data_IF_663907229878
#
_entry.id   IF_663907229878
#
_cell.length_a   1.000
_cell.length_b   1.000
_cell.length_c   1.000
_cell.angle_alpha   90.00
_cell.angle_beta   90.00
_cell.angle_gamma   90.00
#
_symmetry.space_group_name_H-M   'P 1'
#
loop_
_entity.id
_entity.type
_entity.pdbx_description
1 polymer ?
#
# COMPACT_ATOMS: atom_id res chain seq x y z
N UNK A 1 19.13 19.17 51.08
CA UNK A 1 20.42 19.10 50.37
C UNK A 1 19.66 19.52 48.88
N UNK A 2 20.49 20.42 48.53
CA UNK A 2 19.89 21.32 47.43
C UNK A 2 21.05 21.33 46.35
N UNK A 3 21.04 20.50 44.78
CA UNK A 3 22.12 20.11 44.01
C UNK A 3 22.08 21.64 43.23
N UNK A 4 23.04 21.34 42.93
CA UNK A 4 23.51 22.57 41.66
C UNK A 4 22.53 23.04 41.21
N UNK A 5 22.17 23.90 40.48
CA UNK A 5 21.02 24.39 39.09
C UNK A 5 21.92 24.23 37.71
N UNK A 6 21.29 23.52 36.92
CA UNK A 6 22.16 23.26 35.55
C UNK A 6 22.32 24.36 34.97
N UNK A 7 23.99 24.45 34.19
CA UNK A 7 24.22 25.55 33.81
C UNK A 7 23.08 25.91 32.53
N UNK A 8 22.61 27.12 31.89
CA UNK A 8 22.08 27.43 30.92
C UNK A 8 22.45 27.35 29.58
N UNK A 9 23.86 26.57 29.58
CA UNK A 9 24.47 26.31 27.76
C UNK A 9 24.15 25.34 27.41
N UNK A 10 23.69 24.13 27.90
CA UNK A 10 24.02 22.42 27.64
C UNK A 10 22.83 22.30 26.69
N UNK A 11 21.25 23.03 26.20
CA UNK A 11 20.70 22.15 25.10
C UNK A 11 20.28 22.76 24.47
N UNK A 12 21.42 24.10 23.45
CA UNK A 12 21.71 24.15 22.11
C UNK A 12 22.69 22.86 21.80
N UNK A 13 23.67 22.90 22.19
CA UNK A 13 24.98 22.17 21.81
C UNK A 13 24.36 21.03 21.88
N UNK A 14 23.70 19.75 22.60
CA UNK A 14 23.02 18.73 22.78
C UNK A 14 21.91 18.67 21.38
N UNK A 15 21.11 19.58 21.43
CA UNK A 15 20.34 19.30 19.94
C UNK A 15 21.22 19.86 18.93
N UNK A 16 22.50 20.29 18.45
CA UNK A 16 22.68 20.50 17.51
C UNK A 16 23.69 19.24 16.93
N UNK A 17 23.99 18.62 18.24
CA UNK A 17 24.70 16.83 18.08
C UNK A 17 23.59 15.80 17.91
N UNK A 18 22.84 15.94 18.55
CA UNK A 18 21.73 15.34 18.13
C UNK A 18 20.77 15.45 16.42
N UNK A 19 20.89 16.27 16.18
CA UNK A 19 20.05 16.61 14.81
C UNK A 19 21.13 16.60 14.05
N UNK A 20 22.42 16.62 14.18
CA UNK A 20 23.84 15.72 13.12
C UNK A 20 23.47 14.38 12.80
N UNK A 21 23.69 13.67 14.38
CA UNK A 21 23.40 12.79 14.22
C UNK A 21 22.44 11.85 13.45
N UNK A 22 21.47 11.73 13.60
CA UNK A 22 20.26 11.41 13.40
C UNK A 22 19.70 12.05 11.22
N UNK A 23 20.63 13.55 11.69
CA UNK A 23 20.07 13.83 10.03
C UNK A 23 21.19 13.02 9.18
N UNK A 24 22.45 12.56 9.16
CA UNK A 24 23.17 11.57 8.52
C UNK A 24 22.47 10.19 8.33
N UNK A 25 21.83 9.51 9.34
CA UNK A 25 21.53 8.21 9.15
C UNK A 25 20.15 8.27 8.23
N UNK A 26 19.35 9.51 8.23
CA UNK A 26 18.05 10.08 7.72
C UNK A 26 18.38 10.55 6.26
N UNK A 27 19.73 11.26 6.27
CA UNK A 27 19.87 11.23 4.51
C UNK A 27 20.59 9.78 3.91
N UNK A 28 20.83 9.44 4.47
CA UNK A 28 21.56 7.52 3.72
C UNK A 28 20.20 6.84 3.20
N UNK A 29 19.03 6.91 4.10
CA UNK A 29 18.17 6.00 3.97
C UNK A 29 17.30 7.04 2.62
N UNK A 30 17.76 8.07 2.79
CA UNK A 30 16.80 8.83 1.66
C UNK A 30 17.24 8.66 0.42
N UNK A 31 18.82 8.51 0.14
CA UNK A 31 19.49 8.47 -0.84
C UNK A 31 19.19 7.16 -1.19
N UNK A 32 19.00 5.85 -0.44
CA UNK A 32 18.75 4.70 -1.06
C UNK A 32 17.41 4.28 -1.44
N UNK A 33 16.30 5.25 -0.90
CA UNK A 33 15.03 5.32 -1.00
C UNK A 33 14.97 5.88 -2.52
N UNK A 34 15.44 6.60 -2.69
CA UNK A 34 15.51 7.56 -4.26
C UNK A 34 16.14 6.26 -4.95
N UNK A 35 17.11 5.52 -5.02
CA UNK A 35 17.91 4.60 -5.79
C UNK A 35 16.36 3.42 -5.95
N UNK A 36 16.07 2.85 -5.18
CA UNK A 36 14.83 2.13 -5.23
C UNK A 36 13.29 2.53 -5.65
N UNK A 37 13.74 3.92 -6.10
CA UNK A 37 11.80 4.47 -6.04
C UNK A 37 12.68 4.48 -8.04
N UNK A 38 13.64 5.17 -8.50
CA UNK A 38 14.46 4.67 -9.44
C UNK A 38 14.68 3.86 -10.03
N UNK A 39 15.02 2.55 -9.64
CA UNK A 39 15.02 1.26 -9.81
C UNK A 39 13.27 0.84 -10.64
N UNK A 40 12.27 1.32 -9.64
CA UNK A 40 10.93 0.90 -9.76
C UNK A 40 10.49 1.47 -11.18
N UNK A 41 10.75 2.72 -11.16
CA UNK A 41 10.90 3.69 -12.51
C UNK A 41 11.65 2.58 -14.07
N UNK A 42 12.57 2.81 -13.49
CA UNK A 42 13.13 2.09 -14.62
C UNK A 42 12.84 0.52 -15.35
N UNK A 43 12.45 -0.27 -14.01
CA UNK A 43 11.73 -1.53 -14.46
C UNK A 43 10.31 -0.89 -15.46
N UNK A 44 9.47 -0.45 -14.89
CA UNK A 44 8.03 0.22 -15.89
C UNK A 44 8.70 0.26 -16.95
N UNK A 45 9.68 1.27 -16.90
CA UNK A 45 9.99 1.47 -19.01
C UNK A 45 10.91 0.77 -19.73
N UNK A 46 11.48 -0.09 -18.94
CA UNK A 46 12.12 -1.34 -19.82
C UNK A 46 11.51 -2.50 -20.35
N UNK A 47 10.08 -2.82 -19.19
CA UNK A 47 9.56 -3.78 -19.68
C UNK A 47 8.48 -2.80 -20.61
N UNK A 48 7.58 -2.03 -20.38
CA UNK A 48 7.12 -1.12 -21.44
C UNK A 48 7.58 -1.21 -22.85
N UNK A 49 9.08 -0.84 -23.04
CA UNK A 49 9.61 -0.78 -24.43
C UNK A 49 9.77 -1.73 -24.48
N UNK A 50 9.96 -3.15 -24.40
CA UNK A 50 10.62 -4.57 -24.02
C UNK A 50 9.43 -5.74 -24.48
N UNK A 51 8.17 -5.31 -24.08
CA UNK A 51 7.33 -6.32 -24.43
C UNK A 51 6.42 -5.92 -25.48
N UNK A 52 6.26 -4.57 -25.54
CA UNK A 52 5.32 -3.87 -26.60
C UNK A 52 4.00 -4.01 -26.10
N UNK A 53 2.87 -3.79 -26.33
CA UNK A 53 1.84 -3.32 -26.06
C UNK A 53 0.82 -4.21 -25.76
N UNK A 54 0.52 -5.89 -26.84
CA UNK A 54 -0.10 -7.27 -26.14
C UNK A 54 0.51 -7.85 -24.97
N UNK A 55 1.76 -7.97 -25.36
CA UNK A 55 2.53 -8.69 -23.98
C UNK A 55 2.53 -7.95 -22.80
N UNK A 56 2.67 -6.73 -23.22
CA UNK A 56 2.76 -5.79 -21.99
C UNK A 56 1.18 -5.66 -21.06
N UNK A 57 0.45 -5.46 -22.07
CA UNK A 57 -1.38 -5.56 -21.30
C UNK A 57 -1.49 -7.13 -20.89
N UNK A 58 -0.84 -7.66 -20.91
CA UNK A 58 -1.25 -9.07 -20.64
C UNK A 58 -0.17 -9.16 -18.87
N UNK A 59 0.97 -9.18 -19.39
CA UNK A 59 2.12 -8.27 -17.83
C UNK A 59 1.60 -7.60 -17.00
N UNK A 60 0.82 -6.83 -17.34
CA UNK A 60 0.50 -5.09 -16.43
C UNK A 60 -1.15 -6.20 -16.19
N UNK A 61 -1.86 -7.14 -16.32
CA UNK A 61 -2.79 -7.56 -16.12
C UNK A 61 -2.73 -8.25 -14.53
N UNK A 62 -1.41 -9.25 -14.82
CA UNK A 62 -0.94 -10.47 -14.12
C UNK A 62 0.05 -9.37 -12.88
N UNK A 63 0.38 -8.42 -13.06
CA UNK A 63 1.14 -7.69 -12.52
C UNK A 63 0.32 -6.86 -11.52
N UNK A 64 -1.28 -6.64 -12.25
CA UNK A 64 -2.41 -6.37 -11.01
C UNK A 64 -2.62 -6.91 -9.91
N UNK A 65 -2.84 -8.51 -10.22
CA UNK A 65 -3.27 -9.38 -9.23
C UNK A 65 -1.96 -9.20 -8.20
N UNK A 66 -0.70 -9.28 -8.77
CA UNK A 66 0.25 -9.41 -7.42
C UNK A 66 0.11 -8.26 -6.88
N UNK A 67 -0.17 -7.00 -7.68
CA UNK A 67 0.01 -5.51 -6.66
C UNK A 67 -0.96 -5.91 -5.75
N UNK A 68 -2.18 -6.38 -5.97
CA UNK A 68 -3.02 -6.43 -4.60
C UNK A 68 -2.39 -7.35 -3.44
N UNK A 69 -1.81 -8.43 -3.70
CA UNK A 69 -1.28 -9.36 -2.71
C UNK A 69 -0.02 -8.28 -2.37
N UNK A 70 0.37 -7.55 -2.94
CA UNK A 70 1.66 -6.82 -2.08
C UNK A 70 1.14 -5.71 -1.25
N UNK A 71 0.16 -5.18 -1.85
CA UNK A 71 -0.67 -4.17 -1.24
C UNK A 71 -1.04 -4.76 0.19
N UNK A 72 -1.87 -5.55 0.19
CA UNK A 72 -2.44 -6.57 1.07
C UNK A 72 -1.12 -6.73 2.54
N UNK A 73 0.00 -7.81 2.14
CA UNK A 73 1.20 -8.02 2.34
C UNK A 73 1.88 -6.57 3.41
N UNK A 74 1.48 -5.55 2.42
CA UNK A 74 2.38 -4.48 3.31
C UNK A 74 0.93 -3.93 4.56
N UNK A 75 0.04 -4.08 4.76
CA UNK A 75 -1.14 -3.58 6.07
C UNK A 75 -0.59 -5.36 6.90
N UNK A 76 -0.02 -5.87 6.39
CA UNK A 76 0.21 -6.66 7.27
C UNK A 76 2.04 -6.69 8.07
N UNK A 77 2.72 -5.83 7.18
CA UNK A 77 4.18 -5.62 7.38
C UNK A 77 3.78 -4.77 8.51
N UNK A 78 2.68 -3.34 8.45
CA UNK A 78 2.42 -2.48 9.43
C UNK A 78 1.87 -3.32 10.97
N UNK A 79 0.82 -4.08 10.61
CA UNK A 79 0.27 -4.61 11.79
C UNK A 79 1.61 -5.38 12.84
N UNK A 80 2.20 -6.12 11.73
CA UNK A 80 3.59 -6.64 12.65
C UNK A 80 4.41 -5.84 13.09
N UNK A 81 5.08 -4.76 12.76
CA UNK A 81 5.63 -3.83 13.06
C UNK A 81 5.39 -3.04 14.29
N UNK A 82 4.18 -2.05 14.40
CA UNK A 82 3.52 -2.20 15.61
C UNK A 82 3.32 -2.76 16.68
N UNK A 83 2.80 -4.18 16.44
CA UNK A 83 3.01 -5.20 17.63
C UNK A 83 4.44 -5.59 18.00
N UNK A 84 5.46 -5.31 17.12
CA UNK A 84 6.93 -6.04 17.61
C UNK A 84 7.09 -5.03 18.66
N UNK A 85 7.05 -3.40 18.12
CA UNK A 85 7.66 -2.11 18.74
C UNK A 85 7.28 -2.25 20.29
N UNK A 86 5.45 -2.71 20.09
CA UNK A 86 4.77 -2.70 21.63
C UNK A 86 5.24 -3.61 22.10
N UNK A 87 5.87 -4.80 22.04
CA UNK A 87 6.38 -5.83 22.58
C UNK A 87 7.62 -5.87 23.07
N UNK A 88 8.60 -5.20 22.24
CA UNK A 88 9.87 -4.44 22.57
C UNK A 88 9.40 -3.22 24.32
N UNK A 89 8.66 -2.17 23.87
CA UNK A 89 8.32 -1.34 24.53
C UNK A 89 8.25 -1.50 26.08
N UNK A 90 7.27 -2.86 26.14
CA UNK A 90 6.43 -3.30 27.20
C UNK A 90 7.40 -3.88 28.22
N UNK A 91 9.12 -4.21 27.42
CA UNK A 91 9.69 -5.30 28.51
C UNK A 91 9.87 -6.49 29.12
N UNK A 92 9.11 -6.79 27.66
CA UNK A 92 8.75 -8.32 27.66
C UNK A 92 10.50 -8.70 27.31
N UNK A 93 10.99 -9.19 28.13
CA UNK A 93 12.34 -9.70 27.71
C UNK A 93 11.72 -11.20 27.37
N UNK A 94 12.03 -11.64 26.43
CA UNK A 94 11.59 -12.66 25.87
C UNK A 94 11.28 -13.62 26.89
N UNK A 95 10.29 -13.82 27.83
CA UNK A 95 10.33 -15.19 28.12
C UNK A 95 10.58 -16.15 27.63
N UNK A 96 11.75 -16.61 28.37
CA UNK A 96 12.80 -18.00 28.13
C UNK A 96 12.24 -18.48 26.61
N UNK A 97 13.66 -18.40 25.75
CA UNK A 97 13.30 -18.48 24.11
C UNK A 97 12.77 -20.07 24.25
N UNK A 98 11.29 -20.31 23.96
CA UNK A 98 10.91 -21.77 23.83
C UNK A 98 10.54 -21.46 22.44
N UNK A 99 11.79 -22.08 21.24
CA UNK A 99 11.75 -22.80 20.46
C UNK A 99 11.11 -22.50 19.45
N UNK A 100 9.35 -22.22 19.33
CA UNK A 100 8.43 -21.69 19.02
C UNK A 100 8.85 -21.61 17.25
N UNK A 101 9.30 -22.05 16.41
CA UNK A 101 9.58 -21.80 15.16
C UNK A 101 8.78 -21.03 14.30
N UNK A 102 7.45 -21.07 15.01
CA UNK A 102 6.60 -20.41 14.27
C UNK A 102 5.86 -19.60 15.49
N UNK A 103 5.86 -18.39 15.24
CA UNK A 103 5.19 -17.42 16.02
C UNK A 103 3.78 -16.53 15.68
N UNK A 104 2.87 -15.34 15.92
CA UNK A 104 1.90 -15.77 15.41
C UNK A 104 1.54 -14.87 14.00
N UNK A 105 2.30 -14.28 14.14
CA UNK A 105 2.61 -13.31 12.69
C UNK A 105 3.26 -14.61 11.72
N UNK A 106 4.15 -15.39 12.05
CA UNK A 106 4.22 -16.64 10.71
C UNK A 106 3.25 -16.88 10.40
N UNK A 107 2.35 -17.76 11.50
CA UNK A 107 0.95 -18.16 11.14
C UNK A 107 0.36 -17.56 10.29
N UNK A 108 0.29 -15.96 10.36
CA UNK A 108 -0.52 -14.94 9.51
C UNK A 108 -0.10 -14.92 8.06
N UNK A 109 1.32 -15.25 8.04
CA UNK A 109 1.59 -14.40 6.94
C UNK A 109 1.95 -15.83 5.90
N UNK A 110 1.83 -16.97 6.59
CA UNK A 110 2.00 -18.78 5.71
C UNK A 110 0.46 -18.36 5.15
N UNK A 111 -0.64 -18.45 6.22
CA UNK A 111 -2.05 -18.54 6.11
C UNK A 111 -2.52 -17.73 4.86
N UNK A 112 -2.28 -16.12 5.35
CA UNK A 112 -2.70 -15.20 4.57
C UNK A 112 -2.11 -15.54 2.96
N UNK A 113 -0.80 -15.58 2.43
CA UNK A 113 -0.19 -16.45 1.67
C UNK A 113 -0.69 -17.33 0.69
N UNK A 114 -0.97 -18.46 1.44
CA UNK A 114 -1.34 -19.33 1.07
C UNK A 114 -2.93 -19.37 0.66
N UNK A 115 -3.68 -18.54 1.14
CA UNK A 115 -4.76 -18.26 0.40
C UNK A 115 -4.81 -17.85 -0.21
N UNK A 116 -3.74 -16.65 -0.89
CA UNK A 116 -3.62 -16.01 -1.99
C UNK A 116 -3.50 -16.90 -2.78
N UNK A 117 -2.49 -17.65 -2.77
CA UNK A 117 -1.54 -18.70 -3.91
C UNK A 117 -2.81 -19.91 -4.24
N UNK A 118 -3.61 -20.31 -3.35
CA UNK A 118 -4.67 -21.35 -3.81
C UNK A 118 -5.71 -20.36 -4.49
N UNK A 119 -6.33 -19.48 -3.97
CA UNK A 119 -7.35 -18.68 -4.67
C UNK A 119 -6.69 -18.35 -6.12
N UNK A 120 -5.61 -17.75 -6.25
CA UNK A 120 -5.15 -17.18 -7.34
C UNK A 120 -5.08 -18.76 -8.64
N UNK A 121 -4.67 -20.09 -8.09
CA UNK A 121 -4.73 -21.91 -8.66
C UNK A 121 -6.18 -21.90 -9.16
N UNK A 122 -6.77 -21.53 -8.18
CA UNK A 122 -8.69 -22.03 -8.26
C UNK A 122 -9.02 -21.35 -9.08
N UNK A 123 -8.61 -19.81 -9.27
CA UNK A 123 -9.05 -18.75 -10.58
C UNK A 123 -8.11 -18.99 -12.00
N UNK A 124 -7.36 -19.80 -11.68
CA UNK A 124 -6.11 -19.78 -13.38
C UNK A 124 -7.51 -20.33 -14.25
N UNK A 125 -8.40 -20.93 -14.35
CA UNK A 125 -9.18 -21.74 -15.31
C UNK A 125 -9.56 -20.38 -15.91
N UNK A 126 -10.31 -19.55 -15.45
CA UNK A 126 -11.09 -18.61 -15.56
C UNK A 126 -9.91 -17.47 -16.14
N UNK A 127 -9.26 -17.29 -15.27
CA UNK A 127 -8.27 -16.27 -15.71
C UNK A 127 -7.37 -16.05 -16.76
N UNK A 128 -7.03 -17.67 -17.17
CA UNK A 128 -6.60 -18.21 -18.26
C UNK A 128 -7.34 -17.64 -19.54
N UNK A 129 -8.65 -18.29 -19.43
CA UNK A 129 -9.84 -18.16 -20.70
C UNK A 129 -10.27 -16.43 -20.86
N UNK A 130 -10.03 -15.54 -19.49
CA UNK A 130 -10.32 -14.81 -19.40
C UNK A 130 -9.35 -13.55 -19.79
N UNK A 131 -8.36 -13.66 -19.80
CA UNK A 131 -6.92 -13.00 -20.38
C UNK A 131 -6.21 -13.48 -21.16
N UNK A 132 -6.51 -14.62 -22.34
CA UNK A 132 -6.09 -15.08 -23.61
C UNK A 132 -4.69 -15.59 -23.20
N UNK A 133 -4.72 -16.53 -22.33
CA UNK A 133 -3.05 -16.95 -22.08
C UNK A 133 -2.65 -18.49 -21.71
N UNK A 134 -1.15 -18.82 -21.71
CA UNK A 134 -1.72 -20.14 -20.92
C UNK A 134 -1.61 -19.88 -19.63
N UNK A 135 -2.10 -21.29 -18.71
CA UNK A 135 -2.09 -21.41 -17.16
C UNK A 135 -0.51 -21.34 -16.24
N UNK A 136 0.08 -21.51 -16.71
CA UNK A 136 1.96 -21.38 -16.51
C UNK A 136 2.43 -19.71 -15.68
N UNK A 137 1.97 -18.31 -16.72
CA UNK A 137 2.06 -17.31 -16.36
C UNK A 137 0.98 -16.75 -14.74
N UNK A 138 -0.56 -17.10 -14.77
CA UNK A 138 -1.06 -17.33 -14.25
C UNK A 138 -0.67 -17.96 -12.56
N UNK A 139 0.16 -19.20 -12.89
CA UNK A 139 0.46 -20.00 -11.83
C UNK A 139 1.69 -19.25 -10.74
N UNK A 140 2.58 -19.03 -11.86
CA UNK A 140 3.62 -17.91 -11.35
C UNK A 140 3.21 -17.07 -10.40
N UNK A 141 2.57 -16.38 -10.87
CA UNK A 141 1.70 -14.91 -10.37
C UNK A 141 0.98 -15.47 -8.97
N UNK A 142 0.42 -16.57 -8.92
CA UNK A 142 -0.13 -17.09 -7.78
C UNK A 142 0.71 -18.06 -6.66
N UNK A 143 1.76 -18.12 -7.33
CA UNK A 143 3.01 -18.80 -6.55
C UNK A 143 3.84 -17.87 -5.82
N UNK A 144 3.92 -16.26 -6.67
CA UNK A 144 4.43 -15.25 -6.31
C UNK A 144 3.80 -14.47 -4.88
N UNK A 145 2.96 -14.79 -4.72
CA UNK A 145 1.83 -14.33 -3.66
C UNK A 145 2.70 -14.71 -2.19
N UNK A 146 2.38 -15.75 -1.97
CA UNK A 146 3.19 -16.82 -0.68
C UNK A 146 4.68 -16.17 -0.07
N UNK A 147 5.91 -15.52 -1.24
CA UNK A 147 7.10 -15.09 -0.72
C UNK A 147 6.51 -14.07 -0.46
N UNK A 148 6.24 -13.08 -0.87
CA UNK A 148 5.46 -11.63 -0.44
C UNK A 148 5.39 -11.26 0.99
N UNK A 149 4.02 -12.00 1.06
CA UNK A 149 3.56 -12.53 2.81
C UNK A 149 4.58 -12.47 3.60
N UNK A 150 5.84 -13.22 3.44
CA UNK A 150 6.67 -13.93 4.26
C UNK A 150 7.96 -12.54 4.17
N UNK A 151 7.96 -12.77 3.20
CA UNK A 151 8.53 -10.90 3.20
C UNK A 151 8.55 -9.96 3.76
N UNK A 152 7.19 -9.33 3.93
CA UNK A 152 6.49 -8.81 4.13
C UNK A 152 6.26 -8.73 5.89
N UNK A 153 6.13 -9.82 6.51
CA UNK A 153 6.16 -9.82 7.53
C UNK A 153 8.06 -9.75 8.31
N UNK A 154 8.98 -10.17 7.54
CA UNK A 154 9.94 -10.20 8.21
C UNK A 154 10.29 -8.78 7.96
N UNK A 155 10.11 -7.89 7.24
CA UNK A 155 10.04 -6.61 7.48
C UNK A 155 9.70 -6.20 8.65
N UNK A 156 8.15 -6.56 8.81
CA UNK A 156 7.57 -6.00 9.93
C UNK A 156 8.33 -6.04 10.92
N UNK A 157 8.87 -6.68 11.14
CA UNK A 157 9.84 -7.69 12.38
C UNK A 157 11.10 -6.18 12.44
N UNK A 158 11.58 -6.36 11.48
CA UNK A 158 12.78 -5.81 11.35
C UNK A 158 12.50 -4.16 11.58
N UNK A 159 11.66 -3.78 11.15
CA UNK A 159 10.92 -2.14 11.22
C UNK A 159 10.46 -1.91 13.06
N UNK A 160 9.69 -3.10 12.96
CA UNK A 160 9.25 -3.31 14.62
C UNK A 160 10.59 -2.45 15.82
N UNK A 161 11.35 -3.63 15.64
CA UNK A 161 12.76 -3.86 16.44
C UNK A 161 13.34 -2.12 16.11
N UNK A 162 13.08 -1.33 15.27
CA UNK A 162 13.40 0.07 14.98
C UNK A 162 15.10 -0.07 14.29
N UNK A 163 15.24 -1.24 13.64
CA UNK A 163 15.71 -1.43 12.25
C UNK A 163 15.43 -0.81 10.97
N UNK A 164 14.85 0.26 10.54
CA UNK A 164 14.34 0.84 9.73
C UNK A 164 15.17 0.38 8.06
N UNK A 165 16.54 0.63 8.45
CA UNK A 165 17.63 0.73 7.30
C UNK A 165 17.71 -0.71 6.66
N UNK A 166 17.75 -2.41 7.87
CA UNK A 166 17.27 -3.40 7.11
C UNK A 166 16.52 -3.21 5.98
N UNK A 167 15.44 -3.12 6.30
CA UNK A 167 14.21 -2.77 5.71
C UNK A 167 14.56 -2.40 4.32
N UNK A 168 15.06 -0.93 4.35
CA UNK A 168 14.95 0.03 3.26
C UNK A 168 15.93 -0.68 2.42
N UNK A 169 17.20 -1.32 2.99
CA UNK A 169 18.00 -1.91 2.25
C UNK A 169 17.44 -3.23 1.38
N UNK A 170 16.82 -4.02 1.61
CA UNK A 170 15.79 -5.12 1.15
C UNK A 170 15.15 -4.51 0.71
N UNK A 171 14.24 -3.82 0.65
CA UNK A 171 13.12 -3.18 -0.40
C UNK A 171 13.86 -2.87 -2.04
N UNK A 172 15.03 -1.74 -1.43
CA UNK A 172 15.79 -1.27 -2.26
C UNK A 172 16.58 -2.34 -3.59
N UNK A 173 17.11 -3.01 -2.50
CA UNK A 173 17.64 -4.17 -3.36
C UNK A 173 16.67 -4.83 -3.63
N UNK A 174 15.74 -5.70 -3.58
CA UNK A 174 14.67 -6.26 -4.31
C UNK A 174 14.32 -5.55 -5.49
N UNK A 175 13.89 -4.46 -5.37
CA UNK A 175 13.55 -3.08 -7.04
C UNK A 175 14.80 -3.17 -7.44
N UNK A 176 16.23 -3.05 -6.98
CA UNK A 176 17.15 -2.99 -7.98
C UNK A 176 17.12 -3.92 -8.46
N UNK A 177 17.48 -5.57 -8.03
CA UNK A 177 17.52 -6.83 -8.59
C UNK A 177 16.13 -6.97 -9.82
N UNK A 178 15.27 -6.45 -9.41
CA UNK A 178 13.65 -6.61 -10.16
C UNK A 178 13.88 -5.76 -11.29
N UNK A 179 14.38 -4.56 -11.22
CA UNK A 179 14.90 -3.86 -12.31
C UNK A 179 16.04 -4.44 -13.47
N UNK A 180 17.46 -4.67 -12.78
CA UNK A 180 18.40 -5.25 -13.71
C UNK A 180 18.13 -7.13 -14.21
N UNK A 181 17.28 -7.78 -13.60
CA UNK A 181 17.16 -9.45 -13.84
C UNK A 181 15.88 -8.76 -15.13
N UNK A 182 15.12 -8.04 -14.89
CA UNK A 182 14.11 -7.67 -15.71
C UNK A 182 14.55 -7.43 -17.14
N UNK A 183 15.86 -6.36 -16.88
CA UNK A 183 16.33 -5.60 -18.39
C UNK A 183 17.03 -7.05 -18.58
N UNK A 184 17.58 -7.79 -18.24
CA UNK A 184 18.35 -8.64 -18.71
C UNK A 184 17.35 -9.89 -19.51
N UNK A 185 16.47 -10.49 -18.83
CA UNK A 185 15.19 -11.16 -19.67
C UNK A 185 14.67 -10.57 -20.62
N UNK A 186 14.23 -9.22 -21.07
CA UNK A 186 13.77 -8.56 -21.99
C UNK A 186 14.61 -8.52 -23.19
N UNK A 187 15.61 -8.36 -22.58
CA UNK A 187 17.08 -8.21 -23.61
C UNK A 187 17.24 -9.57 -24.27
N UNK A 188 17.01 -10.80 -23.83
CA UNK A 188 17.10 -12.13 -23.64
C UNK A 188 15.90 -12.59 -24.88
N UNK A 189 14.93 -11.69 -24.66
CA UNK A 189 13.27 -12.16 -25.44
C UNK A 189 12.60 -13.07 -24.58
N UNK A 190 13.06 -13.19 -23.36
CA UNK A 190 12.52 -13.79 -22.48
C UNK A 190 10.50 -13.90 -22.30
N UNK A 191 9.76 -12.70 -22.67
CA UNK A 191 8.88 -12.23 -23.04
C UNK A 191 7.92 -11.63 -21.77
N UNK A 192 6.57 -11.55 -21.56
CA UNK A 192 6.26 -11.22 -19.92
C UNK A 192 6.39 -12.14 -18.72
N UNK A 193 6.67 -13.52 -19.38
CA UNK A 193 6.34 -14.50 -18.27
C UNK A 193 7.98 -14.78 -17.70
N UNK A 194 9.19 -14.62 -18.50
CA UNK A 194 10.24 -14.21 -17.92
C UNK A 194 10.50 -13.29 -16.71
N UNK A 195 9.55 -11.92 -17.14
CA UNK A 195 9.70 -10.86 -15.75
C UNK A 195 8.81 -11.21 -14.75
N UNK A 196 7.83 -12.04 -14.94
CA UNK A 196 6.78 -12.95 -14.02
C UNK A 196 8.01 -13.30 -13.26
N UNK A 197 8.52 -14.31 -13.83
CA UNK A 197 9.65 -15.32 -12.96
C UNK A 197 10.63 -14.50 -12.17
N UNK A 198 11.04 -13.28 -12.23
CA UNK A 198 11.98 -12.34 -11.96
C UNK A 198 11.27 -12.32 -10.62
N UNK A 199 9.84 -11.77 -11.03
CA UNK A 199 9.11 -11.18 -9.39
C UNK A 199 9.24 -12.33 -8.59
N UNK A 200 8.64 -13.39 -8.88
CA UNK A 200 8.86 -14.70 -7.91
C UNK A 200 9.85 -14.91 -7.65
N UNK A 201 11.15 -14.98 -8.22
CA UNK A 201 12.65 -15.16 -7.29
C UNK A 201 13.18 -13.98 -6.74
N UNK A 202 13.22 -12.79 -7.15
CA UNK A 202 13.68 -11.81 -6.30
C UNK A 202 12.30 -12.09 -4.90
N UNK A 203 11.62 -12.43 -5.03
CA UNK A 203 10.32 -12.12 -3.89
C UNK A 203 10.88 -13.44 -2.85
N UNK A 204 11.17 -15.01 -3.42
CA UNK A 204 11.63 -16.08 -2.45
C UNK A 204 13.05 -15.54 -1.59
N UNK A 205 13.99 -14.77 -2.46
CA UNK A 205 15.27 -14.78 -2.08
C UNK A 205 15.11 -13.22 -1.19
N UNK A 206 14.54 -12.48 -1.40
CA UNK A 206 13.79 -11.15 -0.11
C UNK A 206 13.37 -11.52 0.77
N UNK A 207 11.99 -12.71 0.98
CA UNK A 207 11.68 -13.72 1.92
C UNK A 207 12.47 -14.27 2.92
N UNK A 208 13.31 -15.39 2.58
CA UNK A 208 14.45 -16.30 3.14
C UNK A 208 15.39 -15.05 3.13
N UNK A 209 16.21 -14.26 2.96
CA UNK A 209 16.93 -13.36 3.43
C UNK A 209 16.43 -12.63 4.87
N UNK A 210 15.68 -11.90 4.37
CA UNK A 210 14.91 -10.73 5.27
C UNK A 210 14.83 -12.22 6.37
N UNK A 211 13.87 -12.68 6.54
CA UNK A 211 13.53 -14.10 7.25
C UNK A 211 14.81 -14.40 7.98
N UNK A 212 15.57 -14.74 7.08
CA UNK A 212 16.88 -15.14 8.16
C UNK A 212 17.72 -14.02 9.34
N UNK A 213 17.62 -12.77 8.41
CA UNK A 213 18.13 -11.65 9.19
C UNK A 213 17.44 -11.26 10.60
N UNK A 214 15.71 -11.62 9.99
CA UNK A 214 15.03 -11.71 11.38
C UNK A 214 15.52 -12.36 12.65
N UNK A 215 15.83 -13.37 12.08
CA UNK A 215 15.73 -14.71 12.80
C UNK A 215 17.16 -14.82 13.76
N UNK A 216 18.37 -14.52 12.90
CA UNK A 216 19.50 -13.85 13.73
C UNK A 216 19.28 -13.27 14.88
N UNK A 217 18.09 -12.26 14.77
CA UNK A 217 18.09 -10.99 15.43
C UNK A 217 17.00 -11.05 16.56
N UNK A 218 17.17 -12.73 16.60
CA UNK A 218 15.64 -13.46 17.74
C UNK A 218 14.63 -12.13 17.80
N UNK A 219 13.98 -11.86 16.61
CA UNK A 219 12.83 -10.85 16.55
C UNK A 219 11.26 -11.57 16.72
N UNK A 220 10.90 -11.49 17.45
CA UNK A 220 9.46 -12.32 17.23
C UNK A 220 8.09 -11.45 17.70
N UNK A 221 7.20 -11.47 17.32
CA UNK A 221 5.75 -10.63 17.45
C UNK A 221 4.88 -11.66 18.57
N UNK A 222 4.35 -10.18 19.18
CA UNK A 222 3.52 -10.93 20.34
C UNK A 222 2.10 -11.02 20.52
N UNK A 223 1.88 -10.44 18.76
CA UNK A 223 0.42 -10.54 18.38
C UNK A 223 -0.38 -11.96 18.33
N UNK A 224 -1.75 -11.68 18.62
CA UNK A 224 -2.63 -12.40 18.23
C UNK A 224 -2.30 -12.72 17.09
N UNK A 225 -2.77 -13.70 16.37
CA UNK A 225 -2.83 -13.82 14.86
C UNK A 225 -4.34 -13.75 14.99
N UNK A 226 -4.85 -12.86 13.35
CA UNK A 226 -6.19 -12.26 13.28
C UNK A 226 -7.02 -11.82 13.46
N UNK A 227 -6.58 -10.80 14.71
CA UNK A 227 -7.39 -9.78 15.47
C UNK A 227 -8.54 -9.21 14.51
N UNK A 228 -9.49 -8.76 14.88
CA UNK A 228 -10.68 -8.68 14.06
C UNK A 228 -10.22 -6.99 13.62
N UNK A 229 -9.25 -6.85 14.49
CA UNK A 229 -9.13 -5.03 13.73
C UNK A 229 -7.94 -4.79 12.86
N UNK A 230 -6.91 -5.88 12.65
CA UNK A 230 -6.11 -6.52 11.61
C UNK A 230 -6.69 -6.68 10.32
N UNK A 231 -7.86 -8.02 10.45
CA UNK A 231 -8.62 -8.49 9.56
C UNK A 231 -9.06 -7.23 8.68
N UNK A 232 -9.68 -6.61 9.67
CA UNK A 232 -10.29 -5.48 8.58
C UNK A 232 -9.42 -4.38 8.14
N UNK A 233 -8.36 -3.83 9.12
CA UNK A 233 -7.45 -3.26 8.06
C UNK A 233 -6.90 -3.89 6.50
N UNK A 234 -6.58 -5.35 7.17
CA UNK A 234 -5.99 -6.00 5.56
C UNK A 234 -7.40 -6.42 4.72
N UNK A 235 -8.16 -6.37 4.78
CA UNK A 235 -9.40 -6.28 3.78
C UNK A 235 -9.54 -5.19 3.04
N UNK A 236 -9.62 -4.13 4.11
CA UNK A 236 -9.76 -2.22 3.57
C UNK A 236 -8.77 -2.60 2.66
N UNK A 237 -7.20 -2.58 2.87
CA UNK A 237 -6.51 -2.50 1.91
C UNK A 237 -6.59 -3.68 0.46
N UNK A 238 -6.96 -4.94 0.98
CA UNK A 238 -6.72 -5.60 -0.03
C UNK A 238 -7.75 -5.12 -1.25
N UNK A 239 -9.13 -4.65 -0.17
CA UNK A 239 -10.45 -4.27 -1.25
C UNK A 239 -10.11 -2.92 -2.35
N UNK A 240 -9.39 -1.75 -1.57
CA UNK A 240 -9.11 -0.80 -2.07
C UNK A 240 -8.12 -0.86 -3.21
N UNK A 241 -6.93 -1.65 -2.78
CA UNK A 241 -5.90 -2.36 -3.97
C UNK A 241 -6.68 -3.30 -5.28
N UNK A 242 -7.65 -4.09 -4.61
CA UNK A 242 -8.37 -4.46 -6.14
C UNK A 242 -8.88 -3.48 -6.87
N UNK A 243 -9.96 -2.23 -6.00
CA UNK A 243 -10.43 -1.34 -6.62
C UNK A 243 -9.68 -0.52 -7.49
N UNK A 244 -8.28 -0.15 -7.33
CA UNK A 244 -7.64 0.32 -8.10
C UNK A 244 -6.28 -0.33 -9.02
N UNK A 245 -6.38 -1.59 -9.35
CA UNK A 245 -5.52 -2.77 -9.93
C UNK A 245 -6.65 -3.33 -11.12
N UNK A 246 -7.81 -3.69 -10.77
CA UNK A 246 -8.93 -4.29 -11.22
C UNK A 246 -8.94 -3.85 -12.78
N UNK A 247 -8.87 -2.43 -12.95
CA UNK A 247 -9.35 -2.05 -14.31
C UNK A 247 -8.57 -2.52 -15.07
N UNK A 248 -7.17 -2.31 -15.27
CA UNK A 248 -6.51 -3.10 -16.20
C UNK A 248 -6.74 -4.46 -16.42
N UNK A 249 -6.86 -5.27 -15.67
CA UNK A 249 -7.37 -6.69 -15.60
C UNK A 249 -8.73 -6.48 -16.59
N UNK A 250 -9.70 -5.50 -16.05
CA UNK A 250 -11.16 -5.85 -17.21
C UNK A 250 -10.73 -5.29 -18.41
N UNK A 251 -10.08 -3.87 -18.72
CA UNK A 251 -10.06 -3.83 -19.61
C UNK A 251 -9.36 -4.87 -21.09
N UNK A 252 -8.14 -5.03 -20.34
CA UNK A 252 -7.44 -6.11 -20.89
C UNK A 252 -8.31 -7.70 -21.57
N UNK A 253 -9.47 -8.09 -20.55
CA UNK A 253 -10.32 -9.43 -20.63
C UNK A 253 -11.24 -8.91 -21.85
N UNK A 254 -11.94 -7.78 -21.86
CA UNK A 254 -13.02 -7.01 -22.66
C UNK A 254 -12.46 -5.94 -23.96
N UNK A 255 -11.72 -5.52 -23.98
CA UNK A 255 -10.83 -5.02 -25.19
C UNK A 255 -10.02 -5.56 -26.44
N UNK A 256 -9.74 -4.44 -27.08
CA UNK A 256 -8.84 -5.08 -28.38
C UNK A 256 -7.57 -5.42 -27.37
N UNK A 257 -6.09 -6.26 -27.75
CA UNK A 257 -4.96 -6.41 -26.51
C UNK A 257 -4.03 -5.40 -27.45
N UNK A 258 -4.25 -4.93 -28.14
CA UNK A 258 -3.66 -3.21 -28.36
C UNK A 258 -4.40 -1.97 -27.85
N UNK A 259 -5.45 -1.84 -27.63
CA UNK A 259 -5.65 -0.85 -26.54
C UNK A 259 -5.52 -1.29 -25.02
N UNK A 260 -5.65 -2.52 -24.87
CA UNK A 260 -5.91 -2.94 -23.22
C UNK A 260 -4.21 -2.71 -23.21
N UNK A 261 -3.11 -2.69 -24.12
CA UNK A 261 -2.01 -2.42 -23.93
C UNK A 261 -1.44 -0.82 -23.54
N UNK A 262 -2.35 -0.34 -24.68
CA UNK A 262 -2.37 1.43 -24.65
C UNK A 262 -2.71 1.58 -23.07
N UNK A 263 -3.50 1.38 -22.95
CA UNK A 263 -4.86 2.15 -21.25
C UNK A 263 -3.90 1.21 -20.39
N UNK A 264 -3.17 -0.15 -20.19
CA UNK A 264 -2.11 -0.27 -19.26
C UNK A 264 -0.82 0.82 -19.04
N UNK A 265 -0.11 0.76 -20.22
CA UNK A 265 1.04 2.04 -20.11
C UNK A 265 0.19 3.15 -19.26
N UNK A 266 -0.93 3.80 -19.96
CA UNK A 266 -1.25 4.95 -19.83
C UNK A 266 -1.68 4.99 -17.82
N UNK A 267 -2.34 3.75 -17.85
CA UNK A 267 -2.27 3.33 -16.57
C UNK A 267 -1.65 3.78 -15.08
N UNK A 268 -0.12 2.71 -15.78
CA UNK A 268 1.06 3.14 -14.69
C UNK A 268 1.36 4.40 -14.95
N UNK A 269 1.37 5.12 -15.89
CA UNK A 269 1.67 6.47 -15.67
C UNK A 269 1.37 7.08 -15.04
N UNK A 270 -0.26 7.44 -15.15
CA UNK A 270 -1.07 8.33 -13.83
C UNK A 270 -0.84 7.78 -13.07
N UNK A 271 -0.87 6.29 -12.10
CA UNK A 271 -1.17 5.69 -11.10
C UNK A 271 0.53 5.74 -10.04
N UNK A 272 1.45 5.80 -11.25
CA UNK A 272 3.11 6.64 -10.49
C UNK A 272 2.81 7.82 -9.92
N UNK A 273 2.47 8.50 -10.66
CA UNK A 273 2.05 10.01 -10.12
C UNK A 273 1.57 10.07 -8.51
N UNK A 274 0.54 8.83 -8.51
CA UNK A 274 0.16 9.33 -7.29
C UNK A 274 1.48 8.79 -6.07
N UNK A 275 2.13 8.39 -6.30
CA UNK A 275 2.94 8.14 -5.05
C UNK A 275 3.20 9.48 -4.51
N UNK A 276 3.27 10.66 -5.19
CA UNK A 276 3.00 11.89 -4.62
C UNK A 276 2.57 12.35 -3.68
N UNK A 277 1.37 12.33 -3.69
CA UNK A 277 0.34 12.41 -2.38
C UNK A 277 0.27 11.73 -1.08
N UNK A 278 0.52 10.16 -2.00
CA UNK A 278 0.66 8.88 -0.73
C UNK A 278 1.49 9.54 0.12
N UNK A 279 2.94 9.73 -0.37
CA UNK A 279 3.89 9.96 0.39
C UNK A 279 3.60 11.07 1.09
N UNK A 280 3.21 12.09 0.83
CA UNK A 280 3.02 13.40 1.94
C UNK A 280 2.09 13.52 2.66
N UNK A 281 1.38 12.89 2.34
CA UNK A 281 0.04 11.86 3.42
C UNK A 281 0.60 11.01 4.45
N UNK A 282 1.59 10.34 4.21
CA UNK A 282 2.05 9.85 4.83
C UNK A 282 3.28 10.29 6.36
N UNK A 283 3.46 11.19 5.63
CA UNK A 283 4.43 11.99 6.64
C UNK A 283 4.02 12.94 7.16
N UNK A 284 2.79 13.37 7.07
CA UNK A 284 1.89 14.30 7.94
C UNK A 284 0.73 13.42 8.75
N UNK A 285 1.15 12.61 8.59
CA UNK A 285 -0.11 11.42 9.47
C UNK A 285 0.64 11.56 10.95
N UNK A 286 1.55 11.00 11.46
CA UNK A 286 1.97 10.96 12.64
C UNK A 286 2.37 12.61 13.49
N UNK A 287 2.29 13.91 12.74
CA UNK A 287 1.88 14.65 13.51
C UNK A 287 0.70 14.90 13.44
N UNK A 288 -0.55 14.75 12.91
CA UNK A 288 -1.92 14.62 13.38
C UNK A 288 -2.12 13.24 14.19
N UNK A 289 -1.26 12.58 14.40
CA UNK A 289 -2.24 11.35 15.02
C UNK A 289 -1.33 11.89 16.98
N UNK A 290 -0.42 12.57 16.99
CA UNK A 290 0.23 13.25 17.96
C UNK A 290 -0.93 14.36 18.58
N UNK A 291 -1.38 15.00 17.55
CA UNK A 291 -2.75 15.63 17.90
C UNK A 291 -4.29 14.93 18.08
N UNK A 292 -4.12 13.88 18.36
CA UNK A 292 -5.37 12.82 18.24
C UNK A 292 -6.75 13.39 18.90
N UNK A 293 -6.43 13.97 20.54
CA UNK A 293 -7.25 14.46 21.14
C UNK A 293 -8.20 16.09 20.56
N UNK A 294 -7.32 16.64 19.34
CA UNK A 294 -7.55 17.27 18.66
C UNK A 294 -8.59 17.51 17.46
N UNK A 295 -9.87 17.32 17.45
CA UNK A 295 -10.92 16.89 16.11
C UNK A 295 -10.74 17.99 14.91
N UNK A 296 -10.01 19.36 15.26
CA UNK A 296 -9.84 20.56 14.47
C UNK A 296 -8.31 20.01 13.75
N UNK A 297 -7.51 19.20 14.39
CA UNK A 297 -5.99 18.90 13.66
C UNK A 297 -6.65 18.01 12.62
N UNK A 298 -6.89 16.98 13.00
CA UNK A 298 -7.48 15.92 12.70
C UNK A 298 -8.20 16.41 11.20
N UNK A 299 -9.35 17.24 11.28
CA UNK A 299 -9.85 17.71 10.28
C UNK A 299 -9.35 18.54 9.27
N UNK A 300 -8.20 19.32 9.67
CA UNK A 300 -6.95 20.19 8.57
C UNK A 300 -6.41 19.08 8.11
N UNK A 301 -5.91 18.11 8.54
CA UNK A 301 -5.10 17.18 8.21
C UNK A 301 -5.77 16.50 6.89
N UNK A 302 -6.41 15.85 6.95
CA UNK A 302 -7.81 15.29 6.23
C UNK A 302 -8.03 16.02 5.01
N UNK A 303 -8.12 17.29 5.21
CA UNK A 303 -8.67 18.89 4.25
C UNK A 303 -7.42 18.64 3.21
N UNK A 304 -6.33 18.82 3.97
CA UNK A 304 -4.99 19.02 3.60
C UNK A 304 -4.50 17.67 2.65
N UNK A 305 -4.39 16.59 2.83
CA UNK A 305 -4.31 15.61 1.99
C UNK A 305 -5.51 15.09 1.07
N UNK A 306 -6.36 15.30 0.71
CA UNK A 306 -7.37 15.69 -0.07
C UNK A 306 -7.43 16.66 -0.72
N UNK A 307 -7.27 17.99 -0.50
CA UNK A 307 -6.26 18.72 -1.13
C UNK A 307 -5.24 19.06 -1.87
N UNK A 308 -3.93 18.50 -1.34
CA UNK A 308 -2.97 17.89 -2.00
C UNK A 308 -3.16 16.76 -3.30
N UNK A 309 -3.85 15.30 -3.02
CA UNK A 309 -4.66 14.55 -3.90
C UNK A 309 -5.42 15.29 -5.21
N UNK A 310 -5.85 16.24 -5.01
CA UNK A 310 -6.91 17.12 -5.55
C UNK A 310 -5.88 17.78 -6.87
N UNK A 311 -5.09 18.43 -6.09
CA UNK A 311 -3.80 19.75 -6.95
C UNK A 311 -2.92 18.79 -7.45
N UNK A 312 -2.30 18.06 -7.05
CA UNK A 312 -1.56 17.02 -7.80
C UNK A 312 -1.97 16.18 -8.93
N UNK A 313 -2.78 15.48 -8.48
CA UNK A 313 -4.19 15.07 -10.12
C UNK A 313 -4.02 15.61 -11.18
N UNK A 314 -4.48 17.25 -10.73
CA UNK A 314 -5.09 18.20 -11.79
C UNK A 314 -3.72 18.45 -12.08
N UNK A 315 -2.79 18.79 -11.70
CA UNK A 315 -1.35 19.12 -11.88
C UNK A 315 -0.27 18.01 -13.25
N UNK A 316 -0.61 16.48 -12.55
CA UNK A 316 -0.65 15.26 -12.93
C UNK A 316 -1.58 15.20 -15.04
N UNK A 317 -2.62 15.89 -14.91
CA UNK A 317 -4.01 15.82 -15.85
C UNK A 317 -3.05 17.03 -17.08
N UNK A 318 -3.24 18.34 -16.67
CA UNK A 318 -2.40 19.18 -17.21
C UNK A 318 -1.12 18.93 -17.82
N UNK A 319 -0.29 18.46 -17.25
CA UNK A 319 1.40 17.96 -17.68
C UNK A 319 0.89 16.82 -18.72
N UNK A 320 -0.01 16.13 -18.56
CA UNK A 320 -0.33 14.53 -19.51
C UNK A 320 -1.24 15.35 -20.29
N UNK A 321 -2.03 16.57 -20.52
CA UNK A 321 -2.48 17.04 -21.47
C UNK A 321 -1.71 18.17 -22.23
N UNK A 322 -0.94 18.31 -22.28
CA UNK A 322 0.12 19.57 -22.93
C UNK A 322 1.09 18.42 -23.22
N UNK A 323 1.94 17.70 -22.18
CA UNK A 323 3.42 16.93 -22.69
C UNK A 323 2.70 15.25 -23.24
N UNK A 324 1.41 14.94 -23.15
CA UNK A 324 1.18 13.17 -23.48
C UNK A 324 2.25 12.62 -24.42
N UNK A 325 2.22 13.20 -25.76
CA UNK A 325 2.68 12.91 -26.66
C UNK A 325 4.17 12.80 -26.47
N UNK A 326 5.19 13.77 -25.57
CA UNK A 326 6.63 13.47 -25.43
C UNK A 326 6.83 12.04 -24.11
N UNK A 327 5.45 12.33 -23.30
CA UNK A 327 5.66 11.04 -22.63
C UNK A 327 5.54 9.88 -23.30
N UNK A 328 4.51 9.55 -24.05
CA UNK A 328 4.40 8.56 -24.56
C UNK A 328 5.09 8.10 -25.92
N UNK A 329 6.06 8.59 -26.00
CA UNK A 329 7.48 8.46 -26.75
C UNK A 329 8.30 7.63 -25.68
N UNK A 330 8.55 7.98 -24.61
CA UNK A 330 9.43 7.22 -23.30
C UNK A 330 8.88 5.51 -23.13
N UNK A 331 7.67 5.33 -24.10
CA UNK A 331 7.13 4.14 -24.33
C UNK A 331 7.66 3.31 -25.75
N UNK A 332 8.08 3.73 -26.07
CA UNK A 332 8.45 3.41 -27.65
C UNK A 332 7.43 3.52 -28.45
N UNK A 333 7.51 2.43 -29.83
CA UNK A 333 6.27 2.13 -30.87
C UNK A 333 5.28 1.54 -30.49
N UNK A 334 4.17 1.98 -31.25
CA UNK A 334 2.79 0.72 -30.45
C UNK A 334 2.01 1.68 -29.80
N UNK A 335 2.41 2.55 -28.66
CA UNK A 335 1.85 3.12 -27.91
C UNK A 335 1.09 4.31 -27.83
N UNK A 336 1.03 4.52 -29.32
CA UNK A 336 0.11 5.74 -30.42
C UNK A 336 -1.10 5.93 -29.23
N UNK A 337 -1.69 5.19 -29.46
CA UNK A 337 -3.28 5.00 -29.16
C UNK A 337 -3.11 5.22 -27.16
N UNK A 338 -2.24 5.16 -26.22
CA UNK A 338 -2.68 5.67 -25.09
C UNK A 338 -2.64 7.11 -24.97
N UNK A 339 -1.72 7.59 -25.76
CA UNK A 339 -1.88 9.22 -25.96
C UNK A 339 -3.24 9.64 -26.20
N UNK A 340 -4.38 8.84 -26.54
CA UNK A 340 -5.66 9.54 -26.80
C UNK A 340 -6.00 9.72 -25.19
N UNK A 341 -6.25 8.39 -24.73
CA UNK A 341 -6.54 8.24 -23.56
C UNK A 341 -5.84 8.57 -22.04
N UNK A 342 -4.58 9.10 -22.19
CA UNK A 342 -4.34 9.51 -20.88
C UNK A 342 -4.92 10.63 -20.69
N UNK A 343 -5.20 11.77 -20.91
CA UNK A 343 -5.85 12.78 -20.26
C UNK A 343 -7.17 12.59 -19.81
N UNK A 344 -7.67 11.62 -20.52
CA UNK A 344 -9.65 11.40 -19.60
C UNK A 344 -9.28 10.71 -18.25
N UNK A 345 -8.11 9.44 -18.75
CA UNK A 345 -7.87 8.78 -17.85
C UNK A 345 -6.94 9.39 -15.91
N UNK A 346 -5.99 10.29 -16.48
CA UNK A 346 -5.54 10.76 -15.31
C UNK A 346 -6.34 11.36 -14.80
N UNK A 347 -7.67 12.36 -15.49
CA UNK A 347 -8.65 13.07 -14.47
C UNK A 347 -9.75 12.53 -13.89
N UNK A 348 -9.88 10.45 -14.42
CA UNK A 348 -10.71 10.02 -13.83
C UNK A 348 -9.94 9.62 -12.38
N UNK A 349 -8.85 9.57 -12.56
CA UNK A 349 -7.56 8.90 -11.31
C UNK A 349 -8.00 10.16 -9.84
N UNK A 350 -8.07 11.15 -10.23
CA UNK A 350 -8.11 12.26 -9.43
C UNK A 350 -9.09 11.85 -8.19
N UNK A 351 -10.41 11.40 -8.15
CA UNK A 351 -11.51 10.62 -6.83
C UNK A 351 -11.00 9.70 -6.56
N UNK A 352 -10.03 8.84 -6.86
CA UNK A 352 -8.98 7.43 -6.41
C UNK A 352 -8.09 8.04 -5.85
N UNK A 353 -7.51 8.79 -6.06
CA UNK A 353 -6.43 9.73 -5.16
C UNK A 353 -6.77 10.06 -3.78
N UNK A 354 -7.86 10.77 -3.88
CA UNK A 354 -8.14 11.41 -2.59
C UNK A 354 -9.30 10.59 -1.88
N UNK A 355 -9.50 9.54 -2.59
CA UNK A 355 -10.18 7.76 -1.88
C UNK A 355 -9.03 7.74 -0.70
N UNK A 356 -7.97 7.15 -1.96
CA UNK A 356 -6.54 6.45 -0.63
C UNK A 356 -6.51 7.78 0.19
N UNK A 357 -6.23 9.02 0.30
CA UNK A 357 -5.70 9.77 1.21
C UNK A 357 -7.02 9.32 2.37
N UNK A 358 -8.28 9.79 1.86
CA UNK A 358 -9.58 8.72 3.08
C UNK A 358 -8.95 7.64 3.82
N UNK A 359 -8.70 6.56 2.77
CA UNK A 359 -8.42 5.46 3.10
C UNK A 359 -7.68 5.05 4.46
N UNK A 360 -6.19 5.96 4.54
CA UNK A 360 -5.37 6.15 5.60
C UNK A 360 -6.06 5.84 7.13
N UNK A 361 -6.89 7.41 6.96
CA UNK A 361 -7.64 7.44 7.99
C UNK A 361 -8.83 6.09 8.52
N UNK A 362 -9.24 5.57 7.45
CA UNK A 362 -10.72 4.69 7.58
C UNK A 362 -9.29 3.55 8.18
N UNK A 363 -8.69 3.50 7.82
CA UNK A 363 -7.55 2.10 8.22
C UNK A 363 -7.27 1.95 9.47
N UNK A 364 -6.85 3.61 10.28
CA UNK A 364 -6.39 4.06 11.75
C UNK A 364 -7.95 3.77 12.20
N UNK A 365 -8.96 3.78 11.66
CA UNK A 365 -10.02 3.78 12.58
C UNK A 365 -10.70 1.75 12.27
N UNK A 366 -10.23 1.48 11.95
CA UNK A 366 -10.57 -0.02 11.67
C UNK A 366 -12.03 0.02 11.02
N UNK A 367 -12.64 1.14 10.16
CA UNK A 367 -13.91 1.25 9.81
C UNK A 367 -14.07 0.21 9.18
N UNK A 368 -15.24 -0.69 9.97
CA UNK A 368 -16.36 -1.68 9.07
C UNK A 368 -17.05 -1.58 7.78
N UNK A 369 -17.87 -0.35 8.30
CA UNK A 369 -18.32 0.54 7.16
C UNK A 369 -17.83 1.12 6.07
N UNK A 370 -16.74 1.63 6.23
CA UNK A 370 -15.57 1.56 4.74
C UNK A 370 -15.40 0.08 4.23
N UNK A 371 -14.85 -0.94 4.95
CA UNK A 371 -14.84 -2.01 3.89
C UNK A 371 -16.19 -2.63 3.20
N UNK A 372 -17.43 -2.56 3.91
CA UNK A 372 -18.55 -3.07 2.97
C UNK A 372 -18.59 -1.93 1.81
N UNK A 373 -18.21 -0.49 1.96
CA UNK A 373 -18.30 0.50 1.05
C UNK A 373 -17.62 0.16 -0.44
N UNK A 374 -16.46 -0.18 0.14
CA UNK A 374 -15.36 -0.94 -0.98
C UNK A 374 -15.64 -2.14 -1.07
N UNK A 375 -16.29 -3.15 -0.59
CA UNK A 375 -16.58 -4.60 -1.22
C UNK A 375 -18.19 -4.18 -2.27
N UNK A 376 -18.85 -3.10 -1.61
CA UNK A 376 -19.77 -2.87 -2.81
C UNK A 376 -19.78 -2.50 -4.20
N UNK A 377 -18.51 -0.93 -3.70
CA UNK A 377 -18.35 -0.41 -5.08
C UNK A 377 -17.16 -1.13 -6.20
N UNK A 378 -16.81 -2.41 -5.23
CA UNK A 378 -15.69 -3.03 -6.18
C UNK A 378 -16.70 -4.28 -6.71
N UNK A 379 -17.62 -4.71 -6.41
CA UNK A 379 -18.92 -5.64 -7.49
C UNK A 379 -19.20 -4.74 -8.41
N UNK A 380 -20.36 -3.33 -8.27
CA UNK A 380 -20.29 -2.72 -9.31
C UNK A 380 -19.30 -2.43 -10.63
N UNK A 381 -18.13 -2.14 -9.62
CA UNK A 381 -16.82 -1.48 -11.09
C UNK A 381 -16.71 -2.74 -11.93
N UNK A 382 -16.94 -4.14 -11.38
CA UNK A 382 -16.88 -5.31 -12.19
C UNK A 382 -17.56 -5.54 -13.16
N UNK A 383 -19.10 -5.32 -12.27
CA UNK A 383 -20.44 -5.47 -12.89
C UNK A 383 -20.34 -4.42 -14.10
N UNK A 384 -20.19 -3.10 -13.46
CA UNK A 384 -20.42 -1.97 -14.72
C UNK A 384 -19.06 -1.83 -16.24
N UNK A 385 -18.07 -2.60 -15.61
CA UNK A 385 -16.63 -2.64 -16.00
C UNK A 385 -17.19 -3.87 -17.71
N UNK A 386 -17.61 -4.52 -17.26
CA UNK A 386 -18.02 -5.78 -18.10
C UNK A 386 -19.13 -5.30 -19.23
N UNK A 387 -20.06 -4.74 -18.61
CA UNK A 387 -21.40 -4.00 -19.47
C UNK A 387 -20.83 -2.94 -20.62
N UNK A 388 -19.59 -2.26 -19.96
CA UNK A 388 -19.17 -1.13 -21.07
C UNK A 388 -18.36 -1.58 -21.95
N UNK A 389 -17.16 -1.93 -21.68
CA UNK A 389 -16.48 -2.91 -22.54
C UNK A 389 -16.84 -3.73 -23.61
N UNK A 390 -16.30 -3.58 -24.99
CA UNK A 390 -14.93 -3.38 -25.43
C UNK A 390 -14.59 -1.56 -25.37
N UNK A 391 -15.60 -0.36 -25.04
CA UNK A 391 -15.39 0.64 -25.26
C UNK A 391 -14.21 1.64 -24.23
N UNK A 392 -13.28 1.47 -24.24
CA UNK A 392 -12.32 2.18 -23.50
C UNK A 392 -12.91 3.15 -22.67
N UNK A 393 -12.78 3.97 -23.95
CA UNK A 393 -13.39 5.56 -23.51
C UNK A 393 -14.64 5.54 -22.33
N UNK A 394 -15.90 4.84 -22.75
CA UNK A 394 -16.89 4.63 -22.05
C UNK A 394 -15.98 4.22 -20.47
N UNK A 395 -15.71 3.22 -20.36
CA UNK A 395 -14.89 2.33 -19.45
C UNK A 395 -14.01 3.32 -18.42
N UNK A 396 -12.99 4.19 -19.15
CA UNK A 396 -12.35 5.51 -18.30
C UNK A 396 -13.98 6.22 -17.61
N UNK A 397 -14.75 6.71 -18.15
CA UNK A 397 -15.78 7.30 -17.72
C UNK A 397 -16.26 6.32 -16.25
N UNK A 398 -17.00 5.55 -16.73
CA UNK A 398 -17.46 5.04 -15.41
C UNK A 398 -16.68 4.25 -14.47
N UNK A 399 -15.07 4.38 -14.75
CA UNK A 399 -14.38 4.21 -13.96
C UNK A 399 -13.91 5.64 -12.85
N UNK A 400 -14.44 6.50 -13.63
CA UNK A 400 -14.16 7.38 -12.69
C UNK A 400 -15.30 8.13 -12.00
N UNK A 401 -17.11 7.36 -12.27
CA UNK A 401 -18.06 7.60 -11.76
C UNK A 401 -17.68 6.93 -10.41
N UNK A 402 -17.58 5.38 -10.74
CA UNK A 402 -17.13 4.73 -9.54
C UNK A 402 -16.11 5.29 -8.42
N UNK A 403 -15.13 5.71 -8.71
CA UNK A 403 -14.14 6.74 -7.82
C UNK A 403 -15.12 7.26 -7.14
N UNK A 404 -15.47 8.32 -7.96
CA UNK A 404 -16.34 9.90 -7.35
C UNK A 404 -17.11 9.36 -6.37
N UNK A 405 -18.36 8.53 -6.41
CA UNK A 405 -18.94 7.53 -5.55
C UNK A 405 -18.20 6.85 -4.29
N UNK A 406 -17.42 6.13 -4.57
CA UNK A 406 -16.50 5.35 -3.73
C UNK A 406 -15.52 6.68 -2.85
N UNK A 407 -15.42 7.69 -3.33
CA UNK A 407 -14.67 9.16 -2.66
C UNK A 407 -16.05 9.05 -1.81
N UNK A 408 -17.04 9.94 -2.30
CA UNK A 408 -18.10 10.34 -2.02
C UNK A 408 -18.98 9.61 -0.66
N UNK A 409 -19.01 8.03 -0.83
CA UNK A 409 -19.52 7.19 0.88
C UNK A 409 -17.80 7.08 1.72
N UNK A 410 -17.30 7.02 1.16
CA UNK A 410 -15.81 6.80 2.24
C UNK A 410 -16.05 8.75 2.74
N UNK A 411 -15.69 9.64 2.43
CA UNK A 411 -16.40 10.56 3.06
C UNK A 411 -17.70 10.96 4.06
N UNK A 412 -19.10 10.51 3.91
CA UNK A 412 -19.84 10.40 4.54
C UNK A 412 -19.55 9.33 5.63
N UNK A 413 -18.77 8.11 5.54
CA UNK A 413 -18.27 7.19 6.94
C UNK A 413 -17.47 7.96 7.29
N UNK A 414 -16.17 8.98 7.18
CA UNK A 414 -15.61 9.54 7.66
C UNK A 414 -16.06 10.65 8.99
N UNK A 415 -16.86 11.21 7.85
CA UNK A 415 -17.88 12.63 8.63
C UNK A 415 -18.67 11.75 9.95
N UNK A 416 -19.40 10.56 9.70
CA UNK A 416 -20.13 9.86 10.88
C UNK A 416 -18.72 9.43 12.31
N UNK A 417 -17.63 9.06 11.66
CA UNK A 417 -16.74 9.17 12.81
C UNK A 417 -16.48 10.12 13.53
N UNK A 418 -16.25 11.09 12.97
CA UNK A 418 -15.88 12.60 13.44
C UNK A 418 -16.95 13.22 14.44
N UNK A 419 -18.57 12.74 13.60
CA UNK A 419 -19.48 12.90 14.71
C UNK A 419 -19.56 12.57 15.95
N UNK A 420 -19.31 10.76 15.79
CA UNK A 420 -19.48 9.90 16.92
C UNK A 420 -18.18 9.98 18.37
N UNK A 421 -17.14 10.52 17.58
CA UNK A 421 -15.79 10.59 18.58
C UNK A 421 -16.26 12.14 19.27
N UNK A 422 -16.85 13.17 18.60
CA UNK A 422 -17.40 14.42 19.56
C UNK A 422 -18.70 14.28 20.72
N UNK A 423 -19.90 13.24 20.35
CA UNK A 423 -20.01 12.74 21.56
C UNK A 423 -20.09 12.42 23.04
N UNK A 424 -18.90 11.53 22.52
CA UNK A 424 -18.24 11.01 23.59
C UNK A 424 -17.47 11.22 24.63
N UNK A 425 -17.25 12.54 24.60
CA UNK A 425 -16.25 13.81 24.75
C UNK A 425 -17.38 14.72 25.90
N UNK A 426 -18.79 14.98 25.30
CA UNK A 426 -19.24 15.38 25.87
C UNK A 426 -20.46 14.90 26.61
N UNK A 427 -20.40 13.38 27.34
CA UNK A 427 -21.30 13.00 28.02
C UNK A 427 -21.20 13.52 29.39
N UNK A 428 -21.80 14.53 29.93
CA UNK A 428 -21.21 15.23 31.25
C UNK A 428 -20.83 14.10 32.33
N UNK A 429 -19.71 14.01 33.13
CA UNK A 429 -19.76 13.25 34.11
C UNK A 429 -20.32 14.43 35.30
N UNK A 430 -21.43 13.55 35.96
CA UNK A 430 -22.43 14.05 36.07
C UNK A 430 -21.65 13.92 38.06
N UNK A 431 -21.85 15.70 38.63
CA UNK A 431 -21.38 15.68 39.80
C UNK A 431 -22.18 14.90 40.92
N UNK A 432 -23.17 14.76 40.40
CA UNK A 432 -23.62 14.19 41.79
C UNK A 432 -23.75 12.80 42.19
N UNK A 433 -22.57 12.66 42.89
CA UNK A 433 -22.27 11.55 43.66
C UNK A 433 -21.61 12.89 44.96
N UNK A 434 -22.34 12.92 46.10
CA UNK A 434 -22.06 13.82 46.84
C UNK A 434 -21.67 12.88 47.88
N UNK A 435 -20.82 13.34 48.73
CA UNK A 435 -20.04 12.87 50.10
C UNK A 435 -21.14 12.65 50.84
N UNK A 436 -22.20 11.40 51.30
CA UNK A 436 -22.81 10.95 52.29
C UNK A 436 -23.25 9.43 52.80
N UNK A 437 -22.51 8.91 52.95
CA UNK A 437 -23.07 8.14 54.48
C UNK A 437 -22.32 7.18 54.37
N UNK A 438 -21.03 6.88 55.59
CA UNK A 438 -20.77 5.94 56.46
C UNK A 438 -21.44 4.57 56.73
N UNK A 439 -21.78 3.61 56.96
CA UNK A 439 -22.52 2.38 57.23
C UNK A 439 -21.78 2.28 59.02
N UNK A 440 -22.65 2.57 59.70
CA UNK A 440 -22.53 2.77 60.92
C UNK A 440 -22.01 0.88 61.12
N UNK A 441 -21.00 0.62 62.37
CA UNK A 441 -20.83 -0.57 62.72
C UNK A 441 -21.96 -1.53 63.98
N UNK A 442 -22.43 -2.18 63.66
CA UNK A 442 -23.09 -3.21 64.70
C UNK A 442 -22.46 -3.64 65.80
N UNK A 443 -22.53 -3.32 66.92
CA UNK A 443 -21.73 -4.37 68.49
C UNK A 443 -21.65 -5.82 67.73
#
# INVERSE_FOLDING_TARGET
MTGPAPAPGGWRARGAALVGAHGRALAGLGVVTVVGVVATAGFQLVVIRGLGPVEYGLFASLLAFLNVASIGSGALRNSVAVDTAASRAAGSTAGTPARRLLDGSAVEALVLGLVCTVAGVVAAPYLTASLDTTVVPVLVVAAAALPYFVFSRSQGLLQGAGDSRAVVLWSTAAQVAQFLLSALVVRLGGGALGVLLVFLGVGVVGALGASAQARVRRLVSGARPFSADALVVIALTIAFAWLTSVDVVLVRSGALEADAGAYAAAAVLVKTTLIVPTTLSLYLLPRFVSARDDTASVRLGVNLSLALALVTGLAVWVVVTVAGGLVVRVFGGGYEQATAVLPALALAWVPWAMAQSLLIRLTAAASRWSLVVLVLVAAAQWVLGRLVLPDVDAFVVVNAGVGAVALGCMFVVHLRLVRQAGRTVQAPTDPAGGPGATPGVPL
#
